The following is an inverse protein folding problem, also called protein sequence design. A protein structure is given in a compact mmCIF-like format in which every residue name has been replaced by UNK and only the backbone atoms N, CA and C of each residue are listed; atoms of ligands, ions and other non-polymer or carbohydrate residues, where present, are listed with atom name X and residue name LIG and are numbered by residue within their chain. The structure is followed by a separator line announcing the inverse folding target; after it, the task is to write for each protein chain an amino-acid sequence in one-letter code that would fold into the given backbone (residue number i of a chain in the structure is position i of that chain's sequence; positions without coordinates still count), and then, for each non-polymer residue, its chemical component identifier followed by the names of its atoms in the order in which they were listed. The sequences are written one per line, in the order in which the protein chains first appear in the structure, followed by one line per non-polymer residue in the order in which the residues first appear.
data_IF_519695750050
#
_entry.id   IF_519695750050
#
_cell.length_a   1.000
_cell.length_b   1.000
_cell.length_c   1.000
_cell.angle_alpha   90.00
_cell.angle_beta   90.00
_cell.angle_gamma   90.00
#
_symmetry.space_group_name_H-M   'P 1'
#
loop_
_entity.id
_entity.type
_entity.pdbx_description
1 polymer ?
#
# COMPACT_ATOMS: atom_id res chain seq x y z
N UNK A 1 14.96 -9.93 -7.94
CA UNK A 1 13.60 -9.95 -7.14
C UNK A 1 13.74 -10.91 -5.67
N UNK A 2 12.64 -9.79 -4.35
CA UNK A 2 13.08 -10.53 -3.39
C UNK A 2 12.28 -11.64 -3.23
N UNK A 3 12.35 -12.24 -2.33
CA UNK A 3 11.16 -13.15 -1.51
C UNK A 3 10.33 -12.63 -0.48
N UNK A 4 8.83 -12.25 -1.26
CA UNK A 4 8.43 -11.27 -0.08
C UNK A 4 7.66 -12.12 0.89
N UNK A 5 7.33 -11.40 1.92
CA UNK A 5 6.56 -11.90 3.49
C UNK A 5 5.06 -11.63 2.66
N UNK A 6 3.92 -13.04 2.73
CA UNK A 6 2.61 -13.03 2.96
C UNK A 6 2.05 -13.60 3.80
N UNK A 7 0.71 -13.30 3.77
CA UNK A 7 -0.31 -13.90 4.50
C UNK A 7 -1.61 -14.38 3.43
N UNK A 8 -1.55 -15.49 3.35
CA UNK A 8 -2.74 -16.33 2.47
C UNK A 8 -4.46 -16.62 3.16
N UNK A 9 -5.44 -15.92 3.03
CA UNK A 9 -6.83 -16.52 3.30
C UNK A 9 -7.74 -16.98 2.33
N UNK A 10 -9.00 -18.00 2.66
CA UNK A 10 -9.99 -17.83 2.23
C UNK A 10 -9.45 -18.86 0.49
N UNK A 11 -9.88 -18.68 -0.67
CA UNK A 11 -9.86 -20.05 -1.68
C UNK A 11 -11.14 -19.07 -2.42
N UNK A 12 -10.54 -19.32 -3.71
CA UNK A 12 -11.40 -19.30 -4.69
C UNK A 12 -10.61 -17.98 -5.73
N UNK A 13 -11.51 -16.73 -6.70
CA UNK A 13 -10.69 -15.99 -7.31
C UNK A 13 -9.18 -14.83 -6.45
N UNK A 14 -8.31 -14.70 -7.43
CA UNK A 14 -7.06 -14.42 -5.74
C UNK A 14 -7.49 -12.46 -6.40
N UNK A 15 -7.09 -12.27 -5.06
CA UNK A 15 -6.98 -10.32 -4.70
C UNK A 15 -5.76 -10.36 -3.84
N UNK A 16 -4.76 -10.06 -4.59
CA UNK A 16 -3.44 -9.21 -3.90
C UNK A 16 -3.74 -8.36 -3.25
N UNK A 17 -3.20 -7.70 -2.22
CA UNK A 17 -3.45 -6.51 -1.88
C UNK A 17 -2.08 -5.96 -1.06
N UNK A 18 -1.56 -5.25 -1.39
CA UNK A 18 -0.63 -4.02 -1.11
C UNK A 18 -0.98 -2.95 -0.35
N UNK A 19 0.41 -2.48 0.84
CA UNK A 19 -0.01 -1.70 1.67
C UNK A 19 0.80 -0.33 0.96
N UNK A 20 0.20 0.43 1.71
CA UNK A 20 1.15 1.73 1.54
C UNK A 20 2.00 2.28 2.41
N UNK A 21 3.08 3.04 2.52
CA UNK A 21 4.27 3.69 2.79
C UNK A 21 4.16 3.49 4.57
N UNK A 22 4.87 2.82 5.05
CA UNK A 22 5.13 2.66 6.39
C UNK A 22 3.91 1.57 6.79
N UNK A 23 3.07 1.04 6.25
CA UNK A 23 2.11 0.11 5.93
C UNK A 23 3.10 -1.39 6.14
N UNK A 24 1.87 -2.01 6.49
CA UNK A 24 2.30 -4.08 6.51
C UNK A 24 0.85 -4.75 6.41
N UNK A 25 1.10 -5.17 5.73
CA UNK A 25 0.00 -6.46 5.59
C UNK A 25 -0.89 -6.65 6.53
N UNK A 26 -0.98 -6.28 7.79
CA UNK A 26 -1.50 -6.30 9.10
C UNK A 26 -2.64 -5.11 8.41
N UNK A 27 -2.45 -4.38 8.10
CA UNK A 27 -3.34 -2.99 7.69
C UNK A 27 -4.94 -2.94 6.70
N UNK A 28 -4.91 -4.60 6.57
CA UNK A 28 -5.84 -4.81 5.94
C UNK A 28 -6.35 -6.07 6.41
N UNK A 29 -6.10 -6.68 7.26
CA UNK A 29 -6.77 -7.96 7.70
C UNK A 29 -8.03 -8.22 8.11
N UNK A 30 -8.55 -7.07 8.42
CA UNK A 30 -9.91 -6.89 8.67
C UNK A 30 -10.90 -7.56 7.09
N UNK A 31 -10.31 -6.53 6.08
CA UNK A 31 -10.83 -6.42 5.00
C UNK A 31 -10.64 -7.79 4.29
N UNK A 32 -9.43 -8.25 4.72
CA UNK A 32 -8.80 -9.55 3.71
C UNK A 32 -9.51 -10.93 4.44
N UNK A 33 -9.97 -10.82 5.52
CA UNK A 33 -10.71 -11.58 6.06
C UNK A 33 -11.92 -11.95 5.54
N UNK A 34 -12.60 -10.68 5.50
CA UNK A 34 -14.18 -10.76 4.58
C UNK A 34 -13.84 -10.80 3.41
N UNK A 35 -13.37 -10.70 2.47
CA UNK A 35 -13.14 -10.82 1.02
C UNK A 35 -12.89 -12.53 0.83
N UNK A 36 -12.10 -13.11 1.76
CA UNK A 36 -11.84 -14.19 2.08
C UNK A 36 -13.21 -15.22 2.37
N UNK A 37 -14.16 -14.72 3.46
CA UNK A 37 -15.50 -15.18 3.56
C UNK A 37 -16.21 -15.03 2.79
N UNK A 38 -16.59 -13.93 1.80
CA UNK A 38 -17.06 -14.10 0.64
C UNK A 38 -16.51 -14.25 -1.00
N UNK A 39 -15.57 -15.68 -0.23
CA UNK A 39 -15.12 -16.63 -1.30
C UNK A 39 -13.93 -16.57 -2.84
N UNK A 40 -13.03 -15.24 -2.02
CA UNK A 40 -11.47 -14.95 -2.41
C UNK A 40 -10.69 -15.62 -2.09
N UNK A 41 -9.64 -15.86 -2.70
CA UNK A 41 -7.93 -16.10 -2.41
C UNK A 41 -7.44 -14.85 -2.23
N UNK A 42 -7.58 -14.23 -0.71
CA UNK A 42 -6.91 -13.05 -0.63
C UNK A 42 -5.06 -13.18 -0.46
N UNK A 43 -4.28 -12.36 -0.58
CA UNK A 43 -2.81 -12.89 -0.68
C UNK A 43 -2.68 -11.28 0.11
N UNK A 44 -2.49 -10.57 1.20
CA UNK A 44 -1.71 -9.70 1.73
C UNK A 44 -0.31 -9.95 1.77
N UNK A 45 0.33 -8.47 1.15
CA UNK A 45 2.12 -8.68 1.20
C UNK A 45 2.53 -7.70 1.73
N UNK A 46 4.00 -7.89 2.54
CA UNK A 46 4.74 -7.00 2.59
C UNK A 46 5.65 -6.58 2.00
N UNK A 47 5.44 -5.36 1.44
CA UNK A 47 6.72 -4.68 0.23
C UNK A 47 7.95 -4.79 0.57
N UNK A 48 8.65 -5.15 0.21
CA UNK A 48 10.96 -4.38 0.49
C UNK A 48 10.59 -3.68 1.08
N UNK A 49 11.56 -3.84 2.23
CA UNK A 49 11.92 -3.16 3.50
C UNK A 49 10.48 -2.11 4.35
N UNK A 50 9.32 -3.29 4.40
CA UNK A 50 8.50 -3.09 5.55
C UNK A 50 8.23 -4.55 6.00
N UNK A 51 7.86 -4.81 7.18
CA UNK A 51 7.19 -5.73 8.18
C UNK A 51 8.04 -6.76 8.05
N UNK A 52 7.69 -7.77 7.41
CA UNK A 52 8.83 -8.92 7.46
C UNK A 52 9.53 -9.48 5.88
N UNK A 53 9.17 -8.64 5.19
CA UNK A 53 9.94 -9.04 3.79
C UNK A 53 11.18 -8.23 4.28
N UNK A 54 12.37 -9.10 3.06
CA UNK A 54 13.70 -8.42 3.43
C UNK A 54 14.13 -6.88 2.74
N UNK A 55 15.07 -6.54 3.84
CA UNK A 55 15.53 -4.89 3.74
C UNK A 55 16.48 -5.06 2.64
N UNK A 56 16.42 -4.31 1.46
CA UNK A 56 17.27 -3.77 0.19
C UNK A 56 17.90 -2.44 0.36
N UNK A 57 19.20 -2.11 0.25
CA UNK A 57 19.09 -0.90 -0.31
C UNK A 57 18.83 -0.11 -1.47
N UNK A 58 18.05 -0.91 -2.32
CA UNK A 58 16.96 -0.25 -3.08
C UNK A 58 15.94 -0.07 -2.96
N UNK A 59 14.96 0.69 -3.32
CA UNK A 59 13.51 1.00 -3.07
C UNK A 59 12.84 2.04 -4.03
N UNK A 60 12.82 1.12 -5.72
CA UNK A 60 11.80 1.62 -6.70
C UNK A 60 10.58 1.17 -7.14
N UNK A 61 10.00 1.74 -7.94
CA UNK A 61 8.28 1.41 -8.32
C UNK A 61 8.36 0.26 -9.43
N UNK A 62 9.66 0.21 -10.08
CA UNK A 62 10.24 -1.16 -10.77
C UNK A 62 10.44 -2.16 -10.24
N UNK A 63 11.55 -2.31 -9.18
CA UNK A 63 11.88 -3.46 -8.29
C UNK A 63 10.68 -3.93 -7.40
N UNK A 64 9.88 -3.18 -7.09
CA UNK A 64 8.53 -3.72 -6.51
C UNK A 64 7.89 -4.22 -6.61
N UNK A 65 7.28 -3.73 -8.56
CA UNK A 65 6.75 -4.68 -9.15
C UNK A 65 7.38 -5.78 -9.31
N UNK A 66 8.88 -5.88 -9.46
CA UNK A 66 9.46 -7.05 -10.15
C UNK A 66 9.32 -8.12 -8.82
N UNK A 67 9.34 -7.77 -7.61
CA UNK A 67 9.40 -8.35 -6.24
C UNK A 67 7.73 -9.15 -6.29
N UNK A 68 6.52 -8.43 -6.62
CA UNK A 68 5.33 -8.58 -6.77
C UNK A 68 5.32 -9.80 -8.04
N UNK A 69 5.61 -9.68 -9.18
CA UNK A 69 6.09 -10.47 -9.68
C UNK A 69 6.80 -11.87 -9.71
N UNK A 70 7.44 -12.01 -9.11
CA UNK A 70 8.31 -13.17 -8.17
C UNK A 70 7.11 -13.98 -6.74
N UNK A 71 6.30 -13.40 -6.83
CA UNK A 71 5.45 -13.50 -5.39
C UNK A 71 4.16 -14.80 -6.28
N UNK A 72 3.64 -13.97 -7.79
CA UNK A 72 2.79 -14.33 -8.51
C UNK A 72 3.24 -15.54 -8.76
N UNK A 73 4.71 -15.51 -9.63
CA UNK A 73 5.31 -17.02 -10.01
C UNK A 73 5.41 -18.22 -8.51
N UNK A 74 5.48 -18.07 -7.10
CA UNK A 74 5.92 -18.86 -6.88
C UNK A 74 4.23 -19.18 -6.11
N UNK A 75 3.37 -18.56 -6.05
CA UNK A 75 1.99 -18.93 -5.89
C UNK A 75 1.06 -19.64 -6.88
N UNK A 76 1.96 -19.09 -8.30
CA UNK A 76 0.72 -19.92 -9.30
C UNK A 76 -0.35 -18.98 -9.70
N UNK A 77 0.06 -17.60 -9.23
CA UNK A 77 -1.77 -17.04 -9.67
C UNK A 77 -1.63 -16.33 -10.97
N UNK A 78 -2.61 -16.42 -11.58
CA UNK A 78 -2.79 -16.70 -12.76
C UNK A 78 -3.41 -15.44 -13.22
N UNK A 79 -4.07 -15.17 -14.93
CA UNK A 79 -4.31 -13.97 -15.12
C UNK A 79 -5.83 -13.19 -14.74
N UNK A 80 -6.27 -14.38 -14.31
CA UNK A 80 -7.71 -13.99 -12.97
C UNK A 80 -7.62 -12.86 -11.62
N UNK A 81 -5.68 -13.02 -11.22
CA UNK A 81 -5.92 -11.95 -10.50
C UNK A 81 -6.60 -10.56 -10.38
N UNK A 82 -6.87 -10.14 -9.28
CA UNK A 82 -7.10 -8.93 -9.35
C UNK A 82 -6.05 -8.46 -7.91
N UNK A 83 -5.59 -7.05 -8.55
CA UNK A 83 -3.87 -6.75 -8.17
C UNK A 83 -4.80 -5.62 -6.76
N UNK A 84 -5.13 -5.51 -5.88
CA UNK A 84 -4.87 -3.80 -4.92
C UNK A 84 -4.16 -3.45 -4.16
N UNK A 85 -4.04 -1.94 -4.45
CA UNK A 85 -2.72 -1.23 -3.66
C UNK A 85 -3.44 0.09 -3.48
N UNK A 86 -2.98 0.52 -1.94
CA UNK A 86 -2.64 1.64 -1.14
C UNK A 86 -1.89 2.73 -1.24
N UNK A 87 -2.05 4.07 -1.76
CA UNK A 87 -0.74 4.79 -1.80
C UNK A 87 0.38 4.19 -2.63
N UNK A 88 1.35 4.12 -1.86
CA UNK A 88 2.48 3.80 -2.24
C UNK A 88 2.41 2.07 -3.07
N UNK A 89 1.87 1.46 -2.34
CA UNK A 89 1.42 0.31 -2.52
C UNK A 89 0.48 0.23 -4.23
N UNK A 90 -0.14 1.24 -4.36
CA UNK A 90 -1.30 1.59 -5.60
C UNK A 90 -0.47 2.31 -6.47
N UNK A 91 0.71 2.94 -6.30
CA UNK A 91 1.54 2.64 -7.26
C UNK A 91 2.59 2.03 -7.84
N UNK A 92 2.70 0.61 -7.06
CA UNK A 92 3.66 -0.54 -7.28
C UNK A 92 2.03 -1.44 -8.17
N UNK A 93 1.29 -1.05 -7.71
CA UNK A 93 0.16 -1.90 -8.34
C UNK A 93 -0.12 -1.64 -9.88
N UNK A 94 -0.05 -0.47 -9.66
CA UNK A 94 0.28 0.75 -11.17
C UNK A 94 1.26 0.27 -12.13
N UNK A 95 2.94 0.48 -11.59
CA UNK A 95 3.70 0.09 -11.83
C UNK A 95 3.62 -1.62 -12.90
N UNK A 96 3.43 -2.45 -11.70
CA UNK A 96 2.84 -3.77 -12.03
C UNK A 96 1.68 -4.35 -13.47
N UNK A 97 1.10 -4.04 -13.14
CA UNK A 97 -0.33 -3.49 -14.40
C UNK A 97 0.22 -3.15 -15.63
N UNK A 98 0.92 -2.22 -15.48
CA UNK A 98 1.81 -1.92 -16.89
C UNK A 98 2.63 -2.53 -17.57
N UNK A 99 3.73 -2.73 -16.61
CA UNK A 99 4.46 -3.66 -17.06
C UNK A 99 4.28 -5.09 -17.24
N UNK A 100 3.20 -5.83 -16.88
CA UNK A 100 2.83 -7.40 -16.34
C UNK A 100 1.29 -7.02 -16.82
N UNK A 101 0.51 -6.72 -17.85
CA UNK A 101 -0.64 -6.66 -18.23
C UNK A 101 -1.47 -8.07 -17.99
N UNK A 102 -0.44 -8.99 -18.94
CA UNK A 102 -1.08 -9.96 -19.36
C UNK A 102 -0.95 -10.80 -17.77
N UNK A 103 -0.47 -10.90 -16.47
CA UNK A 103 -0.57 -11.06 -15.51
C UNK A 103 -2.20 -10.83 -14.73
N UNK A 104 -2.81 -10.01 -15.11
CA UNK A 104 -4.02 -9.36 -14.28
C UNK A 104 -5.40 -9.52 -15.26
N UNK A 105 -6.48 -9.83 -14.60
CA UNK A 105 -8.06 -9.53 -14.66
C UNK A 105 -8.22 -7.80 -14.49
N UNK A 106 -8.08 -7.15 -13.03
CA UNK A 106 -8.44 -6.21 -12.67
C UNK A 106 -7.21 -5.71 -11.80
N UNK A 107 -7.05 -4.37 -11.86
CA UNK A 107 -6.73 -3.32 -11.25
C UNK A 107 -7.80 -2.51 -10.06
N UNK A 108 -7.33 -2.61 -8.89
CA UNK A 108 -7.81 -1.47 -7.65
C UNK A 108 -6.51 -1.18 -7.01
N UNK A 109 -6.77 0.58 -7.12
CA UNK A 109 -5.82 1.65 -7.13
C UNK A 109 -6.83 2.42 -5.76
N UNK A 110 -6.50 2.48 -4.71
CA UNK A 110 -6.55 2.98 -3.08
C UNK A 110 -5.93 4.62 -2.60
N UNK A 111 -6.70 5.53 -3.00
CA UNK A 111 -6.14 7.06 -2.89
C UNK A 111 -4.77 7.48 -3.30
N UNK A 112 -4.83 7.58 -4.35
CA UNK A 112 -3.37 7.57 -5.36
C UNK A 112 -3.61 7.76 -6.78
N UNK A 113 -3.14 8.96 -7.29
CA UNK A 113 -2.76 9.11 -8.70
C UNK A 113 -1.48 8.58 -9.54
N UNK A 114 -1.75 8.57 -10.82
CA UNK A 114 -0.11 7.87 -11.30
C UNK A 114 0.63 9.48 -11.00
N UNK A 115 0.36 10.72 -11.14
CA UNK A 115 1.22 12.08 -10.75
C UNK A 115 2.23 12.06 -9.67
N UNK A 116 2.88 12.66 -10.33
CA UNK A 116 4.50 12.75 -8.66
C UNK A 116 3.48 13.04 -7.80
N UNK A 117 3.69 13.27 -6.11
CA UNK A 117 2.99 13.09 -4.99
C UNK A 117 4.32 13.72 -4.26
N UNK A 118 3.67 15.21 -3.41
CA UNK A 118 4.58 16.03 -2.88
C UNK A 118 4.74 15.29 -1.49
N UNK A 119 5.76 15.04 -1.67
CA UNK A 119 6.67 14.30 0.23
C UNK A 119 6.86 14.89 1.07
N UNK A 120 6.46 15.86 1.24
CA UNK A 120 6.98 16.97 2.27
C UNK A 120 6.13 16.92 3.58
N UNK A 121 4.88 16.15 3.54
CA UNK A 121 3.85 15.76 4.60
C UNK A 121 4.74 14.74 5.24
N UNK A 122 5.47 14.15 4.20
CA UNK A 122 6.06 12.76 5.24
C UNK A 122 7.29 13.22 6.20
N UNK A 123 7.75 14.62 6.09
CA UNK A 123 8.81 15.20 7.03
C UNK A 123 8.43 14.90 8.49
N UNK A 124 7.09 15.30 9.02
CA UNK A 124 6.73 15.61 10.42
C UNK A 124 7.04 13.46 10.68
N UNK A 125 6.43 12.79 9.79
CA UNK A 125 6.56 11.82 9.84
C UNK A 125 8.06 10.71 10.11
N UNK A 126 8.72 11.05 9.34
CA UNK A 126 10.08 10.72 9.14
C UNK A 126 10.69 11.08 10.23
N UNK A 127 10.62 12.76 10.96
CA UNK A 127 10.84 13.18 11.97
C UNK A 127 10.76 12.65 13.69
N UNK A 128 9.06 12.29 13.56
CA UNK A 128 8.52 11.09 14.12
C UNK A 128 9.65 9.79 14.49
N UNK A 129 9.26 8.94 13.65
CA UNK A 129 9.93 7.95 13.47
C UNK A 129 11.53 7.85 13.56
N UNK A 130 12.33 8.97 13.75
CA UNK A 130 13.67 8.92 14.15
C UNK A 130 14.07 9.28 15.12
N UNK A 131 13.03 10.24 16.06
CA UNK A 131 12.93 10.64 17.29
C UNK A 131 13.00 9.59 18.61
N UNK A 132 12.69 8.85 17.79
CA UNK A 132 12.24 7.12 18.90
C UNK A 132 13.60 6.63 19.38
N UNK A 133 14.91 6.72 20.32
CA UNK A 133 15.60 6.31 20.74
C UNK A 133 15.23 4.46 21.48
N UNK A 134 15.76 3.73 20.57
CA UNK A 134 15.72 2.14 20.87
C UNK A 134 16.42 2.06 21.82
N UNK A 135 17.48 2.75 22.65
CA UNK A 135 19.03 2.78 23.94
C UNK A 135 17.86 2.52 25.02
N UNK A 136 16.52 3.70 24.49
CA UNK A 136 15.79 4.34 26.06
C UNK A 136 14.56 3.93 26.11
N UNK A 137 14.28 3.31 24.67
CA UNK A 137 12.68 3.18 24.54
C UNK A 137 13.04 1.43 25.26
N UNK A 138 11.66 1.49 26.40
CA UNK A 138 11.56 0.36 27.02
C UNK A 138 9.90 -0.12 27.01
N UNK A 139 9.10 0.49 25.97
CA UNK A 139 7.82 -0.29 25.85
C UNK A 139 7.25 1.15 24.80
N UNK A 140 5.64 0.47 24.37
CA UNK A 140 5.32 0.62 22.53
C UNK A 140 4.77 2.05 23.59
N UNK A 141 4.27 2.27 24.86
CA UNK A 141 3.97 3.39 25.31
C UNK A 141 5.37 4.36 25.55
N UNK A 142 6.40 4.42 25.40
CA UNK A 142 7.04 5.01 25.29
C UNK A 142 7.92 5.91 24.15
N UNK A 143 7.57 4.69 23.02
CA UNK A 143 7.70 5.03 21.56
C UNK A 143 6.45 6.23 21.09
N UNK A 144 5.57 5.97 21.81
CA UNK A 144 4.50 6.45 21.30
C UNK A 144 4.13 8.02 21.90
N UNK A 145 4.73 8.57 22.70
CA UNK A 145 5.46 9.50 23.43
C UNK A 145 6.47 10.44 22.73
N UNK A 146 7.46 9.68 22.80
CA UNK A 146 8.46 10.05 21.32
C UNK A 146 8.27 11.17 20.17
N UNK A 147 7.08 9.67 19.25
CA UNK A 147 6.28 9.76 18.26
C UNK A 147 5.25 11.40 18.31
N UNK A 148 4.50 11.60 19.82
CA UNK A 148 3.63 12.47 19.51
C UNK A 148 4.21 13.99 19.86
N UNK A 149 5.59 14.27 20.04
CA UNK A 149 6.61 15.62 19.53
C UNK A 149 6.73 15.87 18.54
N UNK A 150 6.33 15.14 17.30
CA UNK A 150 6.27 15.16 16.32
C UNK A 150 5.17 15.20 15.28
N UNK A 151 3.85 14.30 15.87
CA UNK A 151 2.79 13.29 14.82
C UNK A 151 2.24 13.85 15.88
N UNK A 152 1.02 14.81 15.63
CA UNK A 152 -0.47 15.26 16.62
C UNK A 152 -1.38 13.94 16.63
N UNK A 153 -1.68 13.59 15.64
CA UNK A 153 -2.69 12.39 14.97
C UNK A 153 -2.24 11.68 15.72
N UNK A 154 -3.18 11.13 16.89
CA UNK A 154 -3.24 9.57 17.44
C UNK A 154 -3.23 8.10 16.12
N UNK A 155 -4.29 8.27 15.69
CA UNK A 155 -4.85 7.36 14.51
C UNK A 155 -3.48 7.76 13.82
N UNK A 156 -2.58 8.14 13.34
CA UNK A 156 -1.18 8.30 12.60
C UNK A 156 0.08 7.73 13.15
N UNK A 157 -0.22 7.83 14.83
CA UNK A 157 1.21 7.45 15.70
C UNK A 157 0.62 6.14 15.92
N UNK A 158 -0.83 5.49 16.17
CA UNK A 158 -1.11 4.43 15.96
C UNK A 158 -1.31 3.36 14.68
N UNK A 159 -1.17 3.96 14.06
CA UNK A 159 -0.70 3.13 12.64
C UNK A 159 0.52 2.87 12.20
N UNK A 160 1.99 4.13 12.41
CA UNK A 160 3.40 3.34 12.37
C UNK A 160 3.74 2.72 13.47
N UNK A 161 3.30 2.72 14.64
CA UNK A 161 3.82 1.51 15.81
C UNK A 161 2.87 -0.02 15.50
N UNK A 162 2.33 -0.30 14.45
CA UNK A 162 2.54 -1.41 14.15
C UNK A 162 3.81 -1.89 13.59
N UNK A 163 4.17 -1.01 13.14
CA UNK A 163 5.91 -1.34 13.17
C UNK A 163 6.93 -1.85 14.44
N UNK A 164 6.33 -1.36 15.00
CA UNK A 164 7.38 -1.49 16.44
C UNK A 164 7.29 -2.83 16.60
N UNK A 165 8.43 -3.59 16.98
CA UNK A 165 8.60 -4.77 17.33
C UNK A 165 10.06 -5.19 18.27
N UNK A 166 9.41 -6.33 19.36
CA UNK A 166 10.58 -7.10 20.17
C UNK A 166 11.20 -7.53 19.41
N UNK A 167 12.61 -7.44 19.49
CA UNK A 167 13.67 -8.25 19.07
C UNK A 167 13.99 -9.45 20.55
N UNK A 168 14.60 -10.26 19.79
CA UNK A 168 14.88 -11.74 20.67
C UNK A 168 16.11 -11.20 21.86
N UNK A 169 16.55 -9.92 22.18
CA UNK A 169 17.53 -9.23 23.01
C UNK A 169 16.57 -9.07 23.54
N UNK A 170 15.01 -8.47 23.69
CA UNK A 170 14.14 -8.05 24.65
C UNK A 170 14.33 -6.62 24.00
N UNK A 171 15.32 -5.62 23.15
CA UNK A 171 15.71 -4.49 22.81
C UNK A 171 13.94 -4.11 21.25
N UNK A 172 13.51 -3.12 21.72
CA UNK A 172 12.42 -2.52 20.39
C UNK A 172 13.19 -2.29 19.30
N UNK A 173 12.60 -2.65 17.99
CA UNK A 173 13.45 -1.61 16.45
C UNK A 173 12.05 -1.29 15.82
N UNK A 174 12.25 -0.85 14.56
CA UNK A 174 11.40 -0.58 13.70
C UNK A 174 11.21 -1.99 12.72
N UNK A 175 10.34 -2.30 12.43
CA UNK A 175 10.39 -3.38 11.29
C UNK A 175 10.95 -2.90 9.65
N UNK A 176 10.37 -1.46 9.46
CA UNK A 176 10.40 -0.80 8.36
C UNK A 176 11.92 -0.42 7.95
N UNK A 177 12.83 -0.62 7.08
CA UNK A 177 13.99 0.06 7.25
C UNK A 177 13.85 1.31 6.46
N UNK A 178 14.18 2.40 7.76
CA UNK A 178 13.48 3.95 8.01
C UNK A 178 15.23 4.57 7.10
N UNK A 179 16.32 4.22 7.11
CA UNK A 179 17.04 4.52 6.97
C UNK A 179 17.14 4.67 5.05
N UNK A 180 17.10 3.60 4.50
CA UNK A 180 16.07 3.39 3.13
C UNK A 180 15.28 4.42 2.78
N UNK A 181 14.17 4.27 3.04
CA UNK A 181 13.15 4.56 2.70
C UNK A 181 12.75 6.45 3.36
N UNK A 182 14.13 6.89 3.75
CA UNK A 182 14.08 8.09 4.39
C UNK A 182 15.21 8.47 2.79
N UNK A 183 15.89 7.95 2.41
CA UNK A 183 16.97 8.30 1.90
C UNK A 183 16.00 8.41 0.58
N UNK A 184 15.27 7.16 -0.13
CA UNK A 184 14.78 7.18 -1.34
C UNK A 184 13.25 8.23 -1.42
N UNK A 185 12.89 9.04 -0.13
CA UNK A 185 11.89 9.32 -0.46
C UNK A 185 11.13 10.16 -1.47
N UNK A 186 12.34 10.63 -2.45
CA UNK A 186 12.18 11.32 -3.68
C UNK A 186 11.62 10.52 -4.75
N UNK A 187 12.48 9.32 -4.59
CA UNK A 187 12.05 8.03 -5.39
C UNK A 187 10.49 7.91 -5.32
N UNK A 188 10.19 7.36 -4.09
CA UNK A 188 8.62 7.18 -3.80
C UNK A 188 7.50 7.93 -4.04
N UNK A 189 7.87 9.50 -4.37
CA UNK A 189 7.40 10.61 -4.42
C UNK A 189 7.17 10.72 -6.33
N UNK A 190 8.08 10.12 -7.45
CA UNK A 190 7.75 10.29 -8.35
C UNK A 190 6.48 9.36 -8.65
N UNK A 191 5.96 10.24 -9.74
CA UNK A 191 4.87 9.69 -11.20
C UNK A 191 5.03 8.13 -11.86
N UNK A 192 4.06 7.82 -12.19
CA UNK A 192 3.98 6.39 -13.12
C UNK A 192 3.68 6.78 -13.99
N UNK A 193 4.65 6.02 -15.06
CA UNK A 193 4.56 6.48 -17.10
C UNK A 193 4.72 5.25 -17.26
N UNK A 194 3.89 5.50 -18.42
CA UNK A 194 4.25 3.95 -19.45
C UNK A 194 3.91 4.57 -20.95
N UNK A 195 4.69 4.11 -22.11
CA UNK A 195 4.29 4.12 -23.54
C UNK A 195 2.82 3.77 -23.72
N UNK A 196 2.95 2.11 -22.94
CA UNK A 196 1.38 1.88 -23.20
C UNK A 196 0.41 1.82 -22.02
N UNK A 197 -0.69 1.88 -22.09
CA UNK A 197 -1.96 2.18 -21.41
C UNK A 197 -2.27 0.77 -20.64
N UNK A 198 -2.89 0.14 -19.75
CA UNK A 198 -3.60 -0.90 -19.63
C UNK A 198 -4.83 -1.02 -19.64
N UNK A 199 -5.46 -1.58 -20.72
CA UNK A 199 -6.94 -1.44 -21.03
C UNK A 199 -7.49 -2.44 -20.81
N UNK A 200 -7.31 -3.12 -19.07
CA UNK A 200 -8.17 -3.96 -18.57
C UNK A 200 -9.02 -3.10 -17.67
N UNK A 201 -9.93 -3.50 -16.74
CA UNK A 201 -10.82 -2.58 -15.77
C UNK A 201 -9.73 -2.22 -14.70
N UNK A 202 -10.03 -0.58 -14.26
CA UNK A 202 -9.47 -0.67 -13.01
C UNK A 202 -10.66 0.54 -12.25
N UNK A 203 -10.17 0.44 -10.87
CA UNK A 203 -10.58 1.36 -10.17
C UNK A 203 -10.34 1.76 -9.22
N UNK A 204 -10.52 3.13 -9.06
CA UNK A 204 -9.63 3.95 -8.67
C UNK A 204 -10.76 4.10 -7.20
N UNK A 205 -9.98 3.95 -5.72
CA UNK A 205 -11.24 4.78 -4.69
C UNK A 205 -10.49 6.03 -4.39
N UNK A 206 -11.40 6.60 -4.12
CA UNK A 206 -11.07 8.02 -3.54
C UNK A 206 -11.38 9.08 -2.20
N UNK A 207 -10.21 8.48 -1.26
CA UNK A 207 -11.21 9.78 -0.23
C UNK A 207 -11.68 11.34 -0.51
N UNK A 208 -12.90 11.40 -0.35
CA UNK A 208 -13.79 12.90 -0.46
C UNK A 208 -12.78 13.72 0.26
N UNK A 209 -11.93 13.77 1.17
CA UNK A 209 -11.35 14.67 2.16
C UNK A 209 -9.67 14.28 1.94
N UNK A 210 -9.38 13.92 1.02
CA UNK A 210 -8.25 13.76 0.30
C UNK A 210 -8.03 13.86 -1.26
N UNK A 211 -6.43 14.93 -1.26
CA UNK A 211 -6.31 15.49 -1.83
C UNK A 211 -5.01 14.61 -3.36
N UNK A 212 -4.91 13.49 -3.01
CA UNK A 212 -4.03 12.41 -3.80
C UNK A 212 -4.77 12.06 -5.17
N UNK A 213 -6.06 12.44 -5.27
CA UNK A 213 -6.77 12.19 -6.43
C UNK A 213 -7.69 13.37 -6.53
N UNK A 214 -7.15 14.23 -7.70
CA UNK A 214 -7.90 15.72 -7.94
C UNK A 214 -9.44 15.82 -8.51
N UNK A 215 -9.29 16.40 -9.79
CA UNK A 215 -10.21 16.55 -10.89
C UNK A 215 -9.19 16.84 -12.28
N UNK A 216 -8.38 17.28 -11.90
CA UNK A 216 -7.12 16.90 -13.38
C UNK A 216 -6.91 15.58 -13.56
N UNK A 217 -6.35 14.63 -12.46
CA UNK A 217 -6.39 13.32 -12.35
C UNK A 217 -7.45 12.46 -12.68
N UNK A 218 -8.61 13.19 -12.40
CA UNK A 218 -9.71 12.14 -13.11
C UNK A 218 -9.96 12.11 -14.34
N UNK A 219 -9.72 13.30 -14.85
CA UNK A 219 -9.90 13.90 -16.30
C UNK A 219 -9.14 13.11 -17.09
N UNK A 220 -8.19 13.12 -16.98
CA UNK A 220 -6.69 13.46 -17.93
C UNK A 220 -5.66 12.41 -16.97
N UNK A 221 -5.16 12.32 -15.61
CA UNK A 221 -3.90 11.68 -15.74
C UNK A 221 -4.28 9.96 -15.18
N UNK A 222 -5.44 9.91 -14.57
CA UNK A 222 -5.81 8.40 -14.91
C UNK A 222 -6.04 7.96 -16.14
N UNK A 223 -7.38 8.68 -17.07
CA UNK A 223 -7.44 7.77 -18.07
C UNK A 223 -6.80 7.79 -19.72
N UNK A 224 -5.23 8.88 -19.09
CA UNK A 224 -3.81 8.78 -19.81
C UNK A 224 -3.56 6.92 -20.08
N UNK A 225 -3.32 6.36 -18.47
CA UNK A 225 -2.94 5.29 -18.60
C UNK A 225 -3.90 4.32 -18.26
N UNK A 226 -5.20 4.33 -17.95
CA UNK A 226 -6.32 3.36 -17.54
C UNK A 226 -7.37 4.16 -18.32
N UNK A 227 -7.52 3.79 -19.69
CA UNK A 227 -8.71 4.14 -20.26
C UNK A 227 -10.19 3.56 -19.53
N UNK A 228 -9.85 2.37 -19.52
CA UNK A 228 -10.84 1.59 -18.95
C UNK A 228 -11.22 1.41 -17.21
N UNK A 229 -10.70 2.63 -16.47
CA UNK A 229 -10.48 3.35 -15.15
C UNK A 229 -12.47 3.97 -14.77
N UNK A 230 -12.67 3.30 -13.72
CA UNK A 230 -14.16 4.14 -12.84
C UNK A 230 -13.27 4.70 -11.62
N UNK A 231 -13.72 5.84 -10.85
CA UNK A 231 -13.25 6.38 -10.02
C UNK A 231 -14.37 6.78 -9.01
N UNK A 232 -14.39 5.57 -8.05
CA UNK A 232 -15.14 6.10 -6.92
C UNK A 232 -14.94 7.11 -5.82
N UNK A 233 -15.43 7.47 -5.49
CA UNK A 233 -15.36 8.68 -4.06
C UNK A 233 -16.46 7.98 -2.74
N UNK A 234 -15.15 8.10 -1.99
CA UNK A 234 -15.89 8.22 -0.50
C UNK A 234 -16.10 9.51 0.22
N UNK A 235 -17.22 10.22 0.36
CA UNK A 235 -17.38 11.33 0.56
C UNK A 235 -16.65 11.78 2.24
N UNK A 236 -16.84 11.19 2.85
CA UNK A 236 -16.05 11.23 4.59
C UNK A 236 -15.03 10.55 5.11
N UNK A 237 -14.03 9.96 4.07
CA UNK A 237 -12.95 9.71 4.10
C UNK A 237 -11.25 10.10 4.03
N UNK A 238 -10.43 10.26 4.76
CA UNK A 238 -9.04 10.41 4.25
C UNK A 238 -8.13 9.87 3.30
N UNK A 239 -7.01 9.97 3.39
CA UNK A 239 -6.08 9.11 2.96
C UNK A 239 -5.90 7.45 3.38
N UNK A 240 -6.27 6.99 4.53
CA UNK A 240 -6.60 5.71 4.84
C UNK A 240 -8.01 5.58 5.12
N UNK A 241 -8.57 5.18 3.42
CA UNK A 241 -10.06 4.87 3.11
C UNK A 241 -10.02 3.78 3.53
N UNK A 242 -9.36 2.78 3.84
CA UNK A 242 -10.14 1.42 3.99
C UNK A 242 -9.84 1.30 5.56
N UNK A 243 -9.48 2.04 6.30
CA UNK A 243 -9.46 2.03 7.75
C UNK A 243 -10.74 3.02 8.11
N UNK A 244 -10.89 4.06 7.44
CA UNK A 244 -11.56 5.03 8.15
C UNK A 244 -13.37 4.63 7.75
N UNK A 245 -13.61 4.02 6.34
CA UNK A 245 -14.60 3.41 5.74
C UNK A 245 -14.46 2.22 5.21
N UNK A 246 -14.06 0.75 6.24
CA UNK A 246 -13.69 -0.41 5.72
C UNK A 246 -15.18 -0.60 4.73
N UNK A 247 -16.42 -0.40 5.46
CA UNK A 247 -17.45 -1.32 4.51
C UNK A 247 -17.52 -1.17 3.18
N UNK A 248 -17.74 0.49 2.96
CA UNK A 248 -17.57 1.51 1.63
C UNK A 248 -16.70 0.61 0.85
N UNK A 249 -15.08 0.57 1.17
CA UNK A 249 -14.40 -0.27 0.73
C UNK A 249 -14.24 -1.32 0.18
N UNK A 250 -14.80 -2.53 1.61
CA UNK A 250 -15.67 -3.45 1.19
C UNK A 250 -15.80 -4.05 0.13
N UNK A 251 -17.63 -3.20 0.26
CA UNK A 251 -18.21 -3.54 -1.16
C UNK A 251 -18.04 -2.74 -2.49
N UNK A 252 -17.11 -1.46 -2.69
CA UNK A 252 -16.71 -1.39 -3.89
C UNK A 252 -15.98 -2.27 -4.63
N UNK A 253 -15.25 -2.95 -3.80
CA UNK A 253 -13.82 -3.89 -4.18
C UNK A 253 -15.01 -5.60 -4.51
N UNK A 254 -15.76 -5.75 -3.83
CA UNK A 254 -16.24 -6.72 -4.20
C UNK A 254 -17.40 -6.52 -5.40
N UNK A 255 -18.03 -5.54 -5.81
CA UNK A 255 -18.87 -5.57 -6.27
C UNK A 255 -17.91 -5.65 -7.88
N UNK A 256 -17.06 -4.88 -7.90
CA UNK A 256 -15.83 -4.65 -8.98
C UNK A 256 -15.20 -6.17 -9.20
N UNK A 257 -14.86 -6.63 -8.42
CA UNK A 257 -14.35 -7.90 -8.83
C UNK A 257 -15.54 -9.25 -9.35
N UNK A 258 -17.03 -8.94 -8.96
CA UNK A 258 -18.25 -9.38 -9.23
C UNK A 258 -18.64 -9.34 -10.65
N UNK A 259 -17.74 -8.35 -11.30
CA UNK A 259 -18.02 -7.53 -12.51
C UNK A 259 -17.41 -8.67 -13.68
#
# INVERSE_FOLDING_TARGET
MLQLHFRELGQGTPLVVLHGLFGTLDNWQTLARRWAEAGHRVVSVDLRNHGRSPHSPEHTYELMAADVLGLFDQLGLGPDTTLLGHSMGGKVAMRFALNYPARLSKLVVVDIAPRASDMRHQDEILAGLNSVDFTQCTSRQAADEALARHISSFGVRQFLLKNLYRQDDNTFAWRVNLPVLTAQMADIGLEITSAQPFLKPALFINGGLSDYIDATDRLYGIPALFPNSQVATIPDAGHWVHSEKPDEVFGLVQDFMGM
#
